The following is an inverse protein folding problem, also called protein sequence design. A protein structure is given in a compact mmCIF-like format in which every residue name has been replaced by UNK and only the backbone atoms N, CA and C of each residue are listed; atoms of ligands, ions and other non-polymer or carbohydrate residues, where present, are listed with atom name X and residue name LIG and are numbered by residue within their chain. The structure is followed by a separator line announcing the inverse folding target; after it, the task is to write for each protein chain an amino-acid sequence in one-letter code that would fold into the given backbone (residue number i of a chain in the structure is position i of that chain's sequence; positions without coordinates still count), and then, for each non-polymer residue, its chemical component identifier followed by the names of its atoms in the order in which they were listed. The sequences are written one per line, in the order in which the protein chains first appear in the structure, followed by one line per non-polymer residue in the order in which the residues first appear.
data_IF_291795829152
#
_entry.id   IF_291795829152
#
_cell.length_a   1.000
_cell.length_b   1.000
_cell.length_c   1.000
_cell.angle_alpha   90.00
_cell.angle_beta   90.00
_cell.angle_gamma   90.00
#
_symmetry.space_group_name_H-M   'P 1'
#
loop_
_entity.id
_entity.type
_entity.pdbx_description
1 polymer ?
#
# COMPACT_ATOMS: atom_id res chain seq x y z
N UNK A 1 -4.68 18.23 5.22
CA UNK A 1 -3.98 17.75 6.37
C UNK A 1 -2.92 18.59 5.45
N UNK A 2 -1.98 19.28 6.72
CA UNK A 2 -0.90 20.08 6.24
C UNK A 2 0.50 19.28 6.16
N UNK A 3 1.44 19.09 5.06
CA UNK A 3 2.32 18.42 4.57
C UNK A 3 3.60 18.32 6.20
N UNK A 4 4.12 17.14 6.09
CA UNK A 4 4.90 17.33 7.67
C UNK A 4 6.23 18.28 7.46
N UNK A 5 6.53 18.79 8.87
CA UNK A 5 7.03 19.94 8.62
C UNK A 5 8.43 19.89 8.03
N UNK A 6 9.24 18.65 8.24
CA UNK A 6 10.06 17.91 7.44
C UNK A 6 10.47 18.44 5.90
N UNK A 7 9.19 17.68 5.52
CA UNK A 7 9.06 18.14 3.92
C UNK A 7 8.91 19.65 3.95
N UNK A 8 8.11 19.93 4.67
CA UNK A 8 7.83 21.39 4.15
C UNK A 8 9.08 22.16 3.94
N UNK A 9 9.95 22.20 4.87
CA UNK A 9 11.13 22.69 5.38
C UNK A 9 12.52 22.30 4.21
N UNK A 10 12.30 20.93 3.60
CA UNK A 10 13.02 20.40 2.16
C UNK A 10 12.44 20.82 1.36
N UNK A 11 11.26 21.31 0.86
CA UNK A 11 11.02 21.94 -0.07
C UNK A 11 11.26 23.49 -0.01
N UNK A 12 11.16 24.35 1.15
CA UNK A 12 11.79 25.80 1.27
C UNK A 12 13.26 26.07 0.91
N UNK A 13 14.07 25.09 1.16
CA UNK A 13 15.18 24.69 1.25
C UNK A 13 15.39 24.22 -0.16
N UNK A 14 14.72 24.12 -0.83
CA UNK A 14 15.04 23.80 -2.60
C UNK A 14 15.90 22.85 -2.26
N UNK A 15 15.49 21.51 -1.74
CA UNK A 15 16.17 19.96 -1.98
C UNK A 15 14.89 19.49 -2.43
N UNK A 16 15.37 18.57 -3.71
CA UNK A 16 14.39 18.07 -4.62
C UNK A 16 13.52 16.56 -3.23
N UNK A 17 12.15 16.45 -2.92
CA UNK A 17 12.28 15.07 -2.18
C UNK A 17 12.78 13.71 -3.52
N UNK A 18 13.10 12.90 -3.00
CA UNK A 18 13.57 11.42 -3.59
C UNK A 18 12.46 10.28 -3.11
N UNK A 19 13.17 9.15 -3.81
CA UNK A 19 11.49 8.06 -3.70
C UNK A 19 11.99 7.68 -1.93
N UNK A 20 12.99 7.88 -1.49
CA UNK A 20 12.72 7.52 -0.52
C UNK A 20 12.35 8.48 0.56
N UNK A 21 12.38 9.72 0.47
CA UNK A 21 11.30 11.17 1.07
C UNK A 21 9.80 10.37 0.85
N UNK A 22 9.27 10.27 -0.70
CA UNK A 22 7.69 9.55 -0.97
C UNK A 22 7.69 8.37 -0.09
N UNK A 23 8.10 7.76 -0.16
CA UNK A 23 7.79 5.96 0.82
C UNK A 23 7.51 6.02 2.43
N UNK A 24 8.20 7.05 3.05
CA UNK A 24 8.40 7.62 4.41
C UNK A 24 6.70 8.46 4.65
N UNK A 25 6.64 9.39 4.08
CA UNK A 25 5.57 10.61 3.52
C UNK A 25 4.49 9.70 3.04
N UNK A 26 4.06 8.27 2.34
CA UNK A 26 2.84 7.31 2.13
C UNK A 26 2.54 6.65 2.77
N UNK A 27 3.64 6.53 3.57
CA UNK A 27 3.26 5.17 4.78
C UNK A 27 3.20 5.75 6.02
N UNK A 28 2.99 7.35 6.09
CA UNK A 28 2.73 8.09 7.54
C UNK A 28 1.17 8.21 7.09
N UNK A 29 0.91 8.67 5.82
CA UNK A 29 -0.64 8.67 5.22
C UNK A 29 -1.16 7.53 5.40
N UNK A 30 -0.93 6.49 5.33
CA UNK A 30 -1.54 4.96 5.83
C UNK A 30 -1.91 4.69 6.97
N UNK A 31 -0.34 4.72 7.84
CA UNK A 31 -0.89 5.01 9.09
C UNK A 31 -2.38 5.87 9.89
N UNK A 32 -2.47 6.58 8.59
CA UNK A 32 -3.37 7.57 9.83
C UNK A 32 -4.56 7.90 8.79
N UNK A 33 -4.50 6.74 8.34
CA UNK A 33 -5.74 6.49 7.24
C UNK A 33 -6.37 7.54 6.73
N UNK A 34 -5.35 8.65 6.18
CA UNK A 34 -5.58 9.64 5.84
C UNK A 34 -6.10 9.65 3.92
N UNK A 35 -7.21 9.61 3.73
CA UNK A 35 -6.82 9.42 2.19
C UNK A 35 -6.80 10.80 1.23
N UNK A 36 -7.67 11.97 1.53
CA UNK A 36 -6.88 13.27 0.98
C UNK A 36 -5.48 14.03 1.45
N UNK A 37 -4.48 12.99 2.57
CA UNK A 37 -3.09 13.32 2.79
C UNK A 37 -2.29 12.68 1.47
N UNK A 38 -2.76 11.41 1.48
CA UNK A 38 -2.06 10.29 0.21
C UNK A 38 -2.44 10.61 -1.12
N UNK A 39 -3.66 11.07 -1.61
CA UNK A 39 -3.87 11.48 -2.85
C UNK A 39 -3.16 12.53 -2.98
N UNK A 40 -3.27 13.69 -2.30
CA UNK A 40 -2.19 14.71 -2.74
C UNK A 40 -0.63 14.47 -3.20
N UNK A 41 -0.22 13.39 -2.12
CA UNK A 41 0.96 12.70 -2.11
C UNK A 41 1.44 12.29 -3.35
N UNK A 42 0.39 11.32 -3.80
CA UNK A 42 0.48 10.48 -5.02
C UNK A 42 0.66 11.60 -6.39
N UNK A 43 -0.32 12.72 -6.38
CA UNK A 43 -0.31 14.00 -7.21
C UNK A 43 1.24 14.18 -7.46
N UNK A 44 1.95 14.92 -6.26
CA UNK A 44 3.53 15.50 -6.68
C UNK A 44 4.22 14.23 -6.84
N UNK A 45 4.13 12.44 -6.53
CA UNK A 45 5.11 11.94 -6.94
C UNK A 45 4.69 11.44 -8.43
N UNK A 46 3.51 11.48 -8.68
CA UNK A 46 3.50 11.28 -10.47
C UNK A 46 3.74 12.38 -11.30
N UNK A 47 3.62 13.72 -10.50
CA UNK A 47 4.20 15.15 -10.96
C UNK A 47 5.74 15.27 -11.10
N UNK A 48 6.57 14.59 -10.39
CA UNK A 48 7.55 14.46 -10.33
C UNK A 48 8.30 13.36 -11.21
N UNK A 49 7.48 12.13 -11.40
CA UNK A 49 7.80 11.22 -12.04
C UNK A 49 8.50 9.95 -11.40
N UNK A 50 8.09 10.08 -10.24
CA UNK A 50 8.78 8.95 -8.91
C UNK A 50 7.74 7.59 -8.82
N UNK A 51 6.58 7.29 -9.80
CA UNK A 51 5.64 6.25 -9.68
C UNK A 51 6.19 5.96 -10.46
N UNK A 52 7.41 5.28 -11.25
CA UNK A 52 8.16 4.59 -12.11
C UNK A 52 8.66 3.60 -11.18
N UNK A 53 9.46 4.19 -10.17
CA UNK A 53 10.19 3.21 -9.00
C UNK A 53 9.50 2.61 -8.10
N UNK A 54 9.82 1.17 -8.17
CA UNK A 54 8.83 -0.12 -7.86
C UNK A 54 8.37 0.14 -6.25
N UNK A 55 9.45 0.62 -5.35
CA UNK A 55 9.50 1.03 -3.42
C UNK A 55 8.12 2.02 -3.71
N UNK A 56 8.14 3.24 -4.18
CA UNK A 56 7.28 4.32 -4.30
C UNK A 56 6.06 3.75 -5.23
N UNK A 57 5.81 3.16 -5.95
CA UNK A 57 4.22 2.59 -6.58
C UNK A 57 3.78 1.42 -5.02
N UNK A 58 4.59 0.68 -4.76
CA UNK A 58 3.85 0.13 -3.52
C UNK A 58 3.80 0.53 -2.41
N UNK A 59 4.38 1.86 -2.08
CA UNK A 59 4.21 2.53 -1.13
C UNK A 59 2.43 3.19 -1.67
N UNK A 60 2.31 3.75 -2.64
CA UNK A 60 0.74 4.28 -3.57
C UNK A 60 -0.03 3.69 -3.14
N UNK A 61 0.10 2.05 -3.80
CA UNK A 61 -1.28 0.70 -3.66
C UNK A 61 -1.45 0.14 -2.46
N UNK A 62 -0.31 0.31 -1.12
CA UNK A 62 -0.71 0.25 0.33
C UNK A 62 -1.68 1.34 0.74
N UNK A 63 -1.37 2.32 0.59
CA UNK A 63 -1.95 3.51 1.11
C UNK A 63 -3.48 3.58 0.53
N UNK A 64 -3.76 3.43 -0.72
CA UNK A 64 -5.12 3.45 -1.74
C UNK A 64 -6.03 2.37 -1.17
N UNK A 65 -4.84 1.33 -1.31
CA UNK A 65 -5.88 -0.24 -0.77
C UNK A 65 -6.25 -0.08 0.21
N UNK A 66 -5.01 0.32 1.41
CA UNK A 66 -5.66 0.96 3.22
C UNK A 66 -7.16 2.27 3.31
N UNK A 67 -6.86 3.07 2.48
CA UNK A 67 -7.79 4.18 2.55
C UNK A 67 -8.85 3.69 2.13
N UNK A 68 -8.94 2.51 1.19
CA UNK A 68 -10.59 2.02 0.30
C UNK A 68 -10.77 1.89 -1.18
N UNK A 69 -9.31 3.25 -1.96
CA UNK A 69 -9.60 3.14 -2.51
C UNK A 69 -8.80 2.28 -3.76
N UNK A 70 -9.46 1.19 -3.89
CA UNK A 70 -9.21 0.06 -4.75
C UNK A 70 -9.01 0.29 -6.33
N UNK A 71 -9.99 1.11 -6.75
CA UNK A 71 -9.48 1.38 -8.72
C UNK A 71 -8.42 2.19 -8.47
N UNK A 72 -7.79 2.93 -7.73
CA UNK A 72 -6.69 3.65 -8.13
C UNK A 72 -5.16 2.48 -7.80
N UNK A 73 -6.01 1.90 -6.38
CA UNK A 73 -4.73 0.65 -5.88
C UNK A 73 -4.87 -0.60 -7.20
N UNK A 74 -5.68 -0.58 -7.49
CA UNK A 74 -5.81 -2.20 -8.95
C UNK A 74 -5.27 -1.71 -9.88
N UNK A 75 -5.54 0.08 -10.38
CA UNK A 75 -4.85 0.30 -11.56
C UNK A 75 -3.00 0.26 -11.41
N UNK A 76 -2.83 0.85 -10.29
CA UNK A 76 -1.12 0.67 -10.38
C UNK A 76 -0.50 -0.78 -10.00
N UNK A 77 -1.76 -1.60 -9.31
CA UNK A 77 -1.03 -2.82 -9.43
C UNK A 77 -1.22 -3.41 -10.85
N UNK A 78 -2.36 -3.13 -11.69
CA UNK A 78 -2.14 -3.76 -12.74
C UNK A 78 -0.72 -3.92 -13.68
N UNK A 79 -0.62 -2.10 -13.58
CA UNK A 79 0.79 -1.50 -14.17
C UNK A 79 2.58 -1.94 -13.13
N UNK A 80 2.35 -2.58 -12.31
CA UNK A 80 3.09 -3.32 -11.74
C UNK A 80 3.86 -4.93 -12.69
N UNK A 81 5.02 -5.26 -12.19
CA UNK A 81 5.33 -6.36 -12.72
C UNK A 81 4.33 -8.13 -12.07
N UNK A 82 4.19 -9.16 -13.24
CA UNK A 82 3.36 -9.89 -12.16
C UNK A 82 3.91 -10.39 -11.30
N UNK A 83 5.61 -10.34 -10.83
CA UNK A 83 6.50 -11.09 -10.17
C UNK A 83 6.22 -10.09 -8.80
N UNK A 84 5.64 -9.51 -9.00
CA UNK A 84 6.06 -7.93 -7.90
C UNK A 84 5.42 -8.67 -6.64
N UNK A 85 5.81 -9.45 -5.98
CA UNK A 85 5.41 -9.72 -4.24
C UNK A 85 5.01 -9.01 -3.49
N UNK A 86 5.97 -7.58 -3.67
CA UNK A 86 5.62 -6.41 -2.43
C UNK A 86 4.40 -5.88 -3.05
N UNK A 87 3.90 -5.49 -4.17
CA UNK A 87 3.00 -5.09 -4.78
C UNK A 87 1.81 -5.89 -4.79
N UNK A 88 1.64 -7.03 -4.58
CA UNK A 88 0.21 -8.15 -4.20
C UNK A 88 0.50 -8.09 -2.80
N UNK A 89 1.34 -8.20 -2.05
CA UNK A 89 1.42 -8.40 -0.12
C UNK A 89 0.59 -7.22 0.00
N UNK A 90 0.82 -5.89 -0.34
CA UNK A 90 0.74 -4.71 -0.09
C UNK A 90 -0.96 -4.34 -0.51
N UNK A 91 -1.43 -5.03 -1.57
CA UNK A 91 -2.91 -5.35 -2.14
C UNK A 91 -3.70 -6.14 -0.70
N UNK A 92 -2.91 -7.07 -1.01
CA UNK A 92 -4.15 -7.94 -0.12
C UNK A 92 -4.33 -7.40 1.33
N UNK A 93 -3.07 -7.15 2.32
CA UNK A 93 -3.05 -6.11 3.54
C UNK A 93 -4.18 -5.41 3.20
N UNK A 94 -4.18 -3.99 2.23
CA UNK A 94 -4.95 -3.08 2.28
C UNK A 94 -6.96 -3.95 2.48
N UNK A 95 -6.97 -5.23 1.39
CA UNK A 95 -7.90 -5.73 1.10
C UNK A 95 -8.63 -6.01 2.35
N UNK A 96 -7.45 -7.26 3.29
CA UNK A 96 -8.04 -7.41 4.76
C UNK A 96 -8.41 -6.24 5.47
N UNK A 97 -7.39 -5.03 5.69
CA UNK A 97 -7.76 -3.52 6.58
C UNK A 97 -9.16 -3.30 6.26
N UNK A 98 -9.63 -3.09 5.01
CA UNK A 98 -10.84 -3.12 5.20
C UNK A 98 -12.10 -3.95 4.91
N UNK A 99 -11.75 -4.72 4.92
CA UNK A 99 -12.80 -6.02 5.72
C UNK A 99 -13.26 -6.98 4.25
N UNK A 100 -12.34 -6.93 3.57
CA UNK A 100 -12.54 -7.67 1.97
C UNK A 100 -11.74 -8.91 2.34
N UNK A 101 -11.87 -9.26 2.93
CA UNK A 101 -11.47 -10.94 2.87
C UNK A 101 -11.54 -12.15 2.27
N UNK A 102 -12.45 -11.95 1.36
CA UNK A 102 -12.89 -12.73 0.44
C UNK A 102 -11.43 -12.47 -1.01
N UNK A 103 -11.68 -11.44 -1.24
CA UNK A 103 -11.41 -10.75 -2.09
C UNK A 103 -9.30 -10.95 -1.54
N UNK A 104 -9.21 -10.62 -0.62
CA UNK A 104 -8.03 -10.98 -0.28
C UNK A 104 -7.07 -12.40 -0.24
N UNK A 105 -8.09 -13.23 0.04
CA UNK A 105 -8.02 -14.52 0.16
C UNK A 105 -7.99 -15.40 -1.27
N UNK A 106 -8.59 -14.90 -2.17
CA UNK A 106 -8.78 -15.01 -4.17
C UNK A 106 -7.45 -14.39 -4.18
N UNK A 107 -6.95 -13.20 -4.13
CA UNK A 107 -5.71 -12.50 -4.29
C UNK A 107 -4.19 -13.60 -3.66
N UNK A 108 -4.48 -14.27 -2.65
CA UNK A 108 -3.37 -15.22 -1.80
C UNK A 108 -3.32 -16.36 -2.60
N UNK A 109 -4.55 -17.09 -2.69
CA UNK A 109 -4.80 -17.74 -3.03
C UNK A 109 -3.95 -18.04 -4.87
N UNK A 110 -4.67 -16.95 -5.72
CA UNK A 110 -3.58 -17.13 -6.83
C UNK A 110 -1.98 -16.68 -6.78
N UNK A 111 -1.35 -16.89 -6.04
CA UNK A 111 -0.12 -16.63 -5.50
C UNK A 111 0.82 -17.57 -5.95
N UNK A 112 1.88 -17.67 -6.93
CA UNK A 112 2.20 -19.19 -6.96
C UNK A 112 3.32 -18.67 -5.63
N UNK A 113 3.64 -17.28 -4.96
CA UNK A 113 4.80 -17.45 -4.21
C UNK A 113 4.18 -16.62 -3.08
N UNK A 114 3.74 -17.23 -2.12
CA UNK A 114 3.78 -16.61 -0.99
C UNK A 114 4.84 -16.05 -0.19
N UNK A 115 4.63 -14.74 1.14
CA UNK A 115 5.66 -14.25 1.36
C UNK A 115 5.10 -14.16 2.83
N UNK A 116 6.20 -14.35 3.36
CA UNK A 116 5.98 -14.05 5.11
C UNK A 116 4.21 -13.03 5.46
N UNK A 117 5.13 -12.15 4.78
CA UNK A 117 3.90 -10.94 5.32
C UNK A 117 2.63 -11.29 4.72
N UNK A 118 2.08 -11.98 3.58
CA UNK A 118 0.67 -12.20 3.58
C UNK A 118 0.23 -13.09 3.86
N UNK A 119 1.12 -13.48 4.16
CA UNK A 119 0.43 -15.44 5.14
C UNK A 119 0.31 -14.40 6.90
N UNK A 120 1.12 -13.10 7.04
CA UNK A 120 1.00 -13.04 8.47
C UNK A 120 -0.24 -11.75 8.38
N UNK A 121 -1.00 -11.44 7.10
CA UNK A 121 -1.61 -10.61 7.46
C UNK A 121 -3.19 -11.24 7.56
N UNK A 122 -3.09 -12.07 6.23
CA UNK A 122 -4.01 -13.37 6.07
C UNK A 122 -4.65 -14.06 7.61
N UNK A 123 -3.64 -14.64 8.45
CA UNK A 123 -3.37 -15.08 9.91
C UNK A 123 -3.98 -14.34 11.14
N UNK A 124 -3.33 -12.54 11.06
CA UNK A 124 -4.11 -11.63 11.37
C UNK A 124 -5.54 -11.42 11.23
N UNK A 125 -5.76 -11.08 10.02
CA UNK A 125 -7.54 -10.64 9.97
C UNK A 125 -8.10 -11.78 9.68
N UNK A 126 -7.98 -13.33 10.10
CA UNK A 126 -9.04 -14.09 10.07
C UNK A 126 -9.00 -14.09 11.72
N UNK A 127 -7.25 -14.13 12.67
CA UNK A 127 -7.78 -13.96 13.92
C UNK A 127 -8.79 -12.76 14.51
N UNK A 128 -8.73 -11.73 14.12
CA UNK A 128 -9.65 -10.66 14.30
C UNK A 128 -10.91 -10.71 13.74
N UNK A 129 -11.66 -11.63 12.83
CA UNK A 129 -12.59 -12.06 12.54
C UNK A 129 -13.71 -12.99 13.56
N UNK A 130 -13.15 -13.92 14.07
CA UNK A 130 -13.16 -15.15 14.80
C UNK A 130 -13.38 -16.37 13.79
N UNK A 131 -12.93 -16.01 12.24
CA UNK A 131 -13.26 -17.06 11.27
C UNK A 131 -11.89 -18.54 11.90
N UNK A 132 -12.13 -19.23 11.71
CA UNK A 132 -11.95 -20.70 11.76
C UNK A 132 -10.64 -21.48 10.76
N UNK A 133 -10.65 -20.48 9.56
CA UNK A 133 -10.62 -20.95 8.54
C UNK A 133 -8.34 -20.25 8.27
N UNK A 134 -8.06 -19.82 9.85
CA UNK A 134 -6.75 -19.51 10.12
C UNK A 134 -5.76 -20.56 9.57
N UNK A 135 -6.74 -21.68 10.07
CA UNK A 135 -6.02 -22.86 10.35
C UNK A 135 -5.52 -23.66 9.28
N UNK A 136 -6.31 -23.00 7.95
CA UNK A 136 -6.42 -23.67 6.43
C UNK A 136 -5.27 -23.40 5.91
N UNK A 137 -4.35 -22.11 6.34
CA UNK A 137 -3.38 -21.04 5.91
C UNK A 137 -1.74 -21.65 5.74
N UNK A 138 -1.93 -23.23 6.72
CA UNK A 138 -0.45 -23.44 6.83
C UNK A 138 -0.41 -24.99 6.56
#
# INVERSE_FOLDING_TARGET
MKPSPLYTRMVDKQVNPDSFTFIFLLKACTRLSSPFGGAQFHGVVTKLGHEADAFVRNAIINLHASCGDLAVAGTLFDGAATSDVVARSSLIAGLARIGRLSDARQLFDETHQRDVVSVNVMIAAYAKKGMSEARDLL
#
